data_IF_796333230361
#
_entry.id   IF_796333230361
#
_cell.length_a   1.000
_cell.length_b   1.000
_cell.length_c   1.000
_cell.angle_alpha   90.00
_cell.angle_beta   90.00
_cell.angle_gamma   90.00
#
_symmetry.space_group_name_H-M   'P 1'
#
loop_
_entity.id
_entity.type
_entity.pdbx_description
1 polymer ?
#
# COMPACT_ATOMS: atom_id res chain seq x y z
N UNK A 1 -2.66 14.28 27.23
CA UNK A 1 -2.43 15.30 25.64
C UNK A 1 -2.32 14.17 24.86
N UNK A 2 -2.46 13.37 24.11
CA UNK A 2 -2.42 12.82 23.27
C UNK A 2 -1.29 13.24 21.93
N UNK A 3 0.33 13.13 21.99
CA UNK A 3 0.60 13.54 21.25
C UNK A 3 0.54 13.41 19.54
N UNK A 4 -0.53 14.45 19.32
CA UNK A 4 -0.40 14.29 17.58
C UNK A 4 0.83 15.40 17.10
N UNK A 5 1.98 14.28 16.98
CA UNK A 5 2.97 14.64 16.52
C UNK A 5 2.94 14.65 14.82
N UNK A 6 2.73 15.87 14.01
CA UNK A 6 2.78 15.17 12.09
C UNK A 6 4.38 14.03 11.69
N UNK A 7 3.37 12.90 12.00
CA UNK A 7 4.28 11.82 11.35
C UNK A 7 4.79 11.95 9.83
N UNK A 8 5.78 11.82 9.65
CA UNK A 8 6.27 11.74 8.03
C UNK A 8 5.12 10.30 7.70
N UNK A 9 4.90 10.64 6.21
CA UNK A 9 5.02 9.67 5.74
C UNK A 9 5.28 8.55 5.84
N UNK A 10 6.99 8.19 5.71
CA UNK A 10 8.43 7.84 5.70
C UNK A 10 7.57 6.82 7.33
N UNK A 11 7.62 7.08 8.58
CA UNK A 11 7.53 7.23 10.08
C UNK A 11 6.01 6.00 9.82
N UNK A 12 4.98 7.02 9.58
CA UNK A 12 3.91 6.25 8.94
C UNK A 12 4.12 4.76 8.37
N UNK A 13 4.94 4.44 7.34
CA UNK A 13 5.30 3.70 6.84
C UNK A 13 5.22 2.22 7.41
N UNK A 14 6.77 3.13 8.28
CA UNK A 14 7.70 2.24 9.36
C UNK A 14 6.94 1.54 10.15
N UNK A 15 6.07 2.44 10.73
CA UNK A 15 4.70 1.68 12.03
C UNK A 15 3.89 0.88 11.07
N UNK A 16 3.46 1.31 9.80
CA UNK A 16 2.29 0.17 9.00
C UNK A 16 3.54 -1.55 9.02
N UNK A 17 4.59 -1.26 8.44
CA UNK A 17 5.44 -2.11 8.05
C UNK A 17 5.81 -3.20 9.37
N UNK A 18 5.89 -2.43 10.66
CA UNK A 18 6.44 -3.16 12.14
C UNK A 18 4.93 -3.56 12.94
N UNK A 19 3.80 -2.96 12.62
CA UNK A 19 2.93 -3.52 13.45
C UNK A 19 2.12 -4.92 13.16
N UNK A 20 2.17 -5.67 14.55
CA UNK A 20 2.06 -6.61 14.89
C UNK A 20 0.61 -7.10 15.10
N UNK A 21 0.00 -6.78 15.06
CA UNK A 21 -1.91 -7.01 15.48
C UNK A 21 -2.80 -6.47 14.51
N UNK A 22 -3.76 -7.29 14.14
CA UNK A 22 -4.53 -6.75 12.95
C UNK A 22 -5.05 -5.50 12.74
N UNK A 23 -5.54 -5.25 14.19
CA UNK A 23 -6.28 -3.73 14.90
C UNK A 23 -4.86 -2.60 14.41
N UNK A 24 -3.79 -2.63 14.48
CA UNK A 24 -2.45 -2.00 14.55
C UNK A 24 -2.34 -1.69 13.23
N UNK A 25 -2.15 -2.83 12.61
CA UNK A 25 -1.96 -3.07 10.58
C UNK A 25 -3.13 -2.21 10.27
N UNK A 26 -4.47 -2.33 10.32
CA UNK A 26 -5.29 -1.42 9.51
C UNK A 26 -5.67 -0.06 9.88
N UNK A 27 -5.56 0.21 11.33
CA UNK A 27 -4.96 1.56 11.61
C UNK A 27 -3.81 2.55 11.06
N UNK A 28 -2.68 1.72 11.19
CA UNK A 28 -1.33 2.07 10.44
C UNK A 28 -1.82 2.38 9.53
N UNK A 29 -2.14 1.62 8.25
CA UNK A 29 -2.63 1.98 6.92
C UNK A 29 -3.16 2.66 6.78
N UNK A 30 -4.33 3.05 7.13
CA UNK A 30 -5.38 4.16 7.26
C UNK A 30 -5.01 5.39 7.52
N UNK A 31 -3.29 6.15 8.57
CA UNK A 31 -3.19 6.71 8.98
C UNK A 31 -1.88 7.16 7.48
N UNK A 32 -1.68 6.14 6.81
CA UNK A 32 -0.60 6.12 5.99
C UNK A 32 -1.15 6.76 4.60
N UNK A 33 -2.62 6.04 4.59
CA UNK A 33 -3.37 6.52 2.96
C UNK A 33 -3.85 7.73 3.31
N UNK A 34 -4.24 8.58 4.83
CA UNK A 34 -4.73 9.67 4.47
C UNK A 34 -3.64 10.57 4.54
N UNK A 35 -2.28 10.60 5.16
CA UNK A 35 -1.22 11.60 5.00
C UNK A 35 -0.71 11.59 3.86
N UNK A 36 -1.00 10.57 2.63
CA UNK A 36 -0.33 10.47 1.35
C UNK A 36 -2.03 10.73 0.55
N UNK A 37 -3.02 11.55 0.88
CA UNK A 37 -3.99 11.55 0.50
C UNK A 37 -4.32 10.79 -0.59
N UNK A 38 -4.36 9.65 -0.56
CA UNK A 38 -5.04 8.63 -1.28
C UNK A 38 -6.58 8.21 -0.83
N UNK A 39 -7.50 8.31 -1.25
CA UNK A 39 -8.48 8.69 -1.06
C UNK A 39 -9.17 7.05 -1.61
N UNK A 40 -8.97 6.21 -0.72
CA UNK A 40 -9.39 4.55 -0.93
C UNK A 40 -10.96 4.64 -1.76
N UNK A 41 -11.60 5.16 -1.19
CA UNK A 41 -12.79 4.93 -1.92
C UNK A 41 -13.09 5.71 -3.75
N UNK A 42 -11.90 6.59 -3.87
CA UNK A 42 -11.87 7.02 -4.86
C UNK A 42 -10.80 5.65 -6.27
N UNK A 43 -9.82 5.40 -5.53
CA UNK A 43 -8.75 4.64 -6.22
C UNK A 43 -10.08 3.53 -6.63
N UNK A 44 -10.58 3.04 -6.30
CA UNK A 44 -11.70 1.87 -6.30
C UNK A 44 -11.31 0.24 -5.84
N UNK A 45 -11.99 -0.74 -5.78
CA UNK A 45 -11.40 -1.66 -5.57
C UNK A 45 -10.09 -2.32 -6.64
N UNK A 46 -9.47 -1.55 -7.19
CA UNK A 46 -8.48 -2.14 -8.06
C UNK A 46 -7.20 -1.69 -7.32
N UNK A 47 -6.84 -3.20 -6.86
CA UNK A 47 -5.78 -3.65 -6.44
C UNK A 47 -4.33 -2.98 -6.63
N UNK A 48 -4.45 -2.93 -8.01
CA UNK A 48 -3.44 -2.41 -8.87
C UNK A 48 -3.33 -0.69 -8.99
N UNK A 49 -4.20 -0.10 -8.92
CA UNK A 49 -4.53 1.43 -8.79
C UNK A 49 -3.80 1.38 -7.57
N UNK A 50 -3.88 1.61 -6.34
CA UNK A 50 -3.45 1.54 -4.66
C UNK A 50 -2.42 1.31 -4.92
N UNK A 51 -1.57 -0.01 -5.30
CA UNK A 51 -0.25 0.13 -4.87
C UNK A 51 0.53 1.17 -5.83
N UNK A 52 0.20 1.26 -7.28
CA UNK A 52 0.62 2.16 -8.15
C UNK A 52 0.52 3.70 -7.23
N UNK A 53 -0.76 3.83 -6.77
CA UNK A 53 -0.35 5.32 -5.66
C UNK A 53 0.34 5.36 -5.11
N UNK A 54 0.34 4.29 -3.81
CA UNK A 54 1.63 4.14 -3.14
C UNK A 54 2.90 4.49 -3.37
N UNK A 55 3.08 3.47 -4.18
CA UNK A 55 5.17 3.28 -4.68
C UNK A 55 5.47 4.58 -5.51
N UNK A 56 4.63 5.56 -5.67
CA UNK A 56 4.44 6.96 -6.36
C UNK A 56 5.07 7.60 -5.69
N UNK A 57 4.05 8.13 -4.37
CA UNK A 57 4.39 8.71 -3.34
C UNK A 57 5.31 8.75 -2.35
N UNK A 58 5.46 7.24 -2.07
CA UNK A 58 6.39 6.63 -1.16
C UNK A 58 8.12 6.02 -1.67
N UNK A 59 8.40 7.55 -1.99
CA UNK A 59 10.25 7.08 -2.86
C UNK A 59 11.37 6.94 -1.61
N UNK A 60 11.49 6.95 -0.59
CA UNK A 60 12.35 6.64 -0.02
C UNK A 60 13.24 5.19 -0.24
N UNK A 61 14.27 5.26 0.27
CA UNK A 61 15.23 4.29 0.18
C UNK A 61 14.15 2.51 0.63
N UNK A 62 13.85 3.22 1.88
CA UNK A 62 13.47 2.60 2.74
C UNK A 62 12.34 1.32 1.56
N UNK A 63 11.13 2.35 1.88
CA UNK A 63 10.10 2.16 1.20
C UNK A 63 10.79 1.64 -0.56
N UNK A 64 11.10 1.71 -0.84
CA UNK A 64 11.50 1.39 -2.68
C UNK A 64 12.17 -0.24 -2.01
N UNK A 65 12.85 -0.35 -0.93
CA UNK A 65 13.34 -2.07 -0.92
C UNK A 65 12.03 -3.27 -0.85
N UNK A 66 10.61 -2.34 -0.28
CA UNK A 66 9.11 -2.85 -0.71
C UNK A 66 8.60 -3.25 -1.86
N UNK A 67 8.95 -2.28 -2.69
CA UNK A 67 8.16 -2.08 -3.82
C UNK A 67 8.86 -2.79 -4.50
N UNK A 68 10.37 -3.06 -4.68
CA UNK A 68 11.21 -4.04 -5.49
C UNK A 68 11.13 -5.18 -5.52
N UNK A 69 10.72 -5.72 -4.04
CA UNK A 69 10.29 -7.14 -4.06
C UNK A 69 8.77 -7.05 -4.87
N UNK A 70 8.25 -6.73 -4.34
CA UNK A 70 6.69 -6.39 -4.93
C UNK A 70 7.21 -6.61 -6.75
N UNK A 71 7.46 -5.70 -7.00
CA UNK A 71 7.31 -5.38 -8.44
C UNK A 71 8.14 -6.68 -9.14
N UNK A 72 9.02 -6.71 -8.61
CA UNK A 72 10.07 -8.38 -8.75
C UNK A 72 9.05 -9.47 -9.24
N UNK A 73 7.58 -9.69 -8.48
CA UNK A 73 6.90 -10.66 -8.04
C UNK A 73 5.68 -10.43 -9.24
N UNK A 74 5.51 -9.17 -9.66
CA UNK A 74 4.41 -8.73 -10.37
C UNK A 74 4.66 -8.87 -11.70
N UNK A 75 5.92 -8.71 -12.41
CA UNK A 75 6.81 -8.62 -13.23
C UNK A 75 6.94 -10.25 -14.13
N UNK A 76 6.66 -11.58 -13.07
CA UNK A 76 6.51 -13.01 -13.57
C UNK A 76 5.83 -12.87 -14.36
N UNK A 77 6.03 -13.66 -15.37
CA UNK A 77 5.45 -14.17 -17.08
C UNK A 77 3.86 -14.57 -16.69
N UNK A 78 3.71 -15.22 -15.64
CA UNK A 78 2.28 -16.38 -15.38
C UNK A 78 1.32 -14.91 -14.38
N UNK A 79 1.62 -13.94 -14.20
CA UNK A 79 1.25 -12.39 -13.99
C UNK A 79 0.57 -11.47 -15.60
N UNK A 80 1.11 -12.17 -16.60
CA UNK A 80 0.96 -11.26 -18.09
C UNK A 80 0.84 -9.81 -18.00
N UNK A 81 2.23 -9.44 -17.18
CA UNK A 81 1.93 -7.63 -17.07
C UNK A 81 0.50 -7.31 -15.66
N UNK A 82 0.05 -8.53 -15.02
CA UNK A 82 -1.28 -7.89 -14.53
C UNK A 82 -2.07 -8.32 -15.49
N UNK A 83 -2.79 -8.99 -16.68
CA UNK A 83 -3.65 -9.04 -17.36
C UNK A 83 -4.51 -10.42 -17.37
N UNK A 84 -3.93 -11.22 -16.89
CA UNK A 84 -4.66 -12.55 -16.75
C UNK A 84 -6.10 -12.81 -15.91
N UNK A 85 -5.96 -11.98 -15.54
CA UNK A 85 -7.09 -11.60 -14.30
C UNK A 85 -8.07 -10.54 -14.84
N UNK A 86 -7.87 -9.65 -15.63
CA UNK A 86 -8.40 -8.21 -15.72
C UNK A 86 -9.37 -7.84 -15.77
N UNK A 87 -10.41 -9.05 -16.29
CA UNK A 87 -11.87 -9.10 -16.48
C UNK A 87 -12.34 -9.95 -15.09
N UNK A 88 -11.70 -10.45 -14.39
CA UNK A 88 -11.85 -11.56 -12.96
C UNK A 88 -12.25 -10.72 -12.08
N UNK A 89 -13.91 -10.64 -11.52
CA UNK A 89 -14.16 -10.53 -9.89
C UNK A 89 -14.20 -11.45 -8.99
N UNK A 90 -12.99 -11.52 -7.97
CA UNK A 90 -13.31 -12.38 -6.93
C UNK A 90 -13.75 -11.43 -5.75
N UNK A 91 -14.15 -12.41 -5.06
CA UNK A 91 -15.00 -12.25 -3.13
C UNK A 91 -14.53 -13.54 -2.74
N UNK A 92 -13.50 -12.81 -1.68
CA UNK A 92 -13.32 -13.83 -0.15
C UNK A 92 -14.05 -13.79 0.39
N UNK A 93 -14.49 -15.20 0.95
CA UNK A 93 -15.75 -15.44 2.05
C UNK A 93 -15.03 -15.32 3.42
#
# INVERSE_FOLDING_TARGET
MPTDVLKTPDELFERFVNAQTFKTILHSFDDLCRSLRIDRSIVGYSKRSLYKALSSKLTSWKCKSLWTKLEKRGLQKEYENGHVCADTKIFYL
#
